data_IF_159863969162
#
_entry.id   IF_159863969162
#
_cell.length_a   1.000
_cell.length_b   1.000
_cell.length_c   1.000
_cell.angle_alpha   90.00
_cell.angle_beta   90.00
_cell.angle_gamma   90.00
#
_symmetry.space_group_name_H-M   'P 1'
#
loop_
_entity.id
_entity.type
_entity.pdbx_description
1 polymer ?
#
# COMPACT_ATOMS: atom_id res chain seq x y z
N UNK A 1 -35.93 73.95 11.43
CA UNK A 1 -35.74 74.05 13.25
C UNK A 1 -35.97 72.67 13.78
N UNK A 2 -34.96 72.27 14.55
CA UNK A 2 -35.02 71.23 15.77
C UNK A 2 -34.49 70.09 15.38
N UNK A 3 -33.47 70.26 15.49
CA UNK A 3 -32.30 68.50 16.69
C UNK A 3 -33.12 67.92 17.34
N UNK A 4 -33.10 66.26 17.11
CA UNK A 4 -32.83 65.73 18.63
C UNK A 4 -32.48 63.98 17.70
N UNK A 5 -31.29 63.20 18.46
CA UNK A 5 -30.78 63.38 19.21
C UNK A 5 -30.21 61.66 19.41
N UNK A 6 -28.87 61.68 20.20
CA UNK A 6 -28.38 60.30 19.88
C UNK A 6 -29.34 58.94 20.90
N UNK A 7 -28.24 58.10 20.62
CA UNK A 7 -28.14 56.54 21.36
C UNK A 7 -26.99 55.89 21.02
N UNK A 8 -26.20 56.02 21.89
CA UNK A 8 -24.71 55.35 21.99
C UNK A 8 -25.00 54.09 21.63
N UNK A 9 -24.33 53.21 21.04
CA UNK A 9 -24.05 51.18 21.38
C UNK A 9 -22.71 51.36 20.79
N UNK A 10 -21.65 50.89 21.90
CA UNK A 10 -20.75 50.22 21.88
C UNK A 10 -19.84 49.81 20.49
N UNK A 11 -19.03 49.92 20.70
CA UNK A 11 -17.74 49.18 19.83
C UNK A 11 -17.23 48.28 20.07
N UNK A 12 -17.14 46.70 19.46
CA UNK A 12 -16.45 45.78 19.18
C UNK A 12 -15.36 46.35 18.09
N UNK A 13 -14.26 46.46 18.99
CA UNK A 13 -12.71 46.00 18.50
C UNK A 13 -12.66 44.84 17.74
N UNK A 14 -12.54 45.14 16.60
CA UNK A 14 -12.00 43.75 15.57
C UNK A 14 -10.53 44.16 15.56
N UNK A 15 -9.80 43.04 16.30
CA UNK A 15 -8.62 42.81 16.26
C UNK A 15 -8.57 42.53 14.66
N UNK A 16 -7.02 42.46 14.35
CA UNK A 16 -6.08 42.26 12.83
C UNK A 16 -6.52 40.84 13.00
N UNK A 17 -7.18 40.14 12.08
CA UNK A 17 -7.10 39.22 11.70
C UNK A 17 -6.10 38.65 11.23
N UNK A 18 -5.39 38.05 12.21
CA UNK A 18 -3.81 37.29 11.87
C UNK A 18 -4.41 36.10 10.77
N UNK A 19 -3.28 36.28 9.38
CA UNK A 19 -3.42 35.34 8.59
C UNK A 19 -2.63 33.99 9.18
N UNK A 20 -3.02 33.27 9.03
CA UNK A 20 -2.53 32.33 9.79
C UNK A 20 -1.65 32.08 8.60
N UNK A 21 -0.20 32.07 8.22
CA UNK A 21 0.61 31.58 7.50
C UNK A 21 0.57 30.56 7.31
N UNK A 22 0.05 30.10 6.02
CA UNK A 22 -0.26 28.86 5.91
C UNK A 22 1.05 28.04 5.14
N UNK A 23 1.60 26.81 6.58
CA UNK A 23 2.92 26.37 6.10
C UNK A 23 2.77 25.62 4.75
N UNK A 24 3.54 26.42 3.53
CA UNK A 24 3.18 26.21 2.23
C UNK A 24 5.19 24.61 2.00
N UNK A 25 4.78 23.67 1.82
CA UNK A 25 5.41 22.55 1.45
C UNK A 25 6.44 23.61 0.75
N UNK A 26 8.02 23.51 1.21
CA UNK A 26 9.14 24.41 0.02
C UNK A 26 9.64 23.61 -1.07
N UNK A 27 10.10 22.43 -0.33
CA UNK A 27 10.64 21.36 -1.24
C UNK A 27 10.60 19.97 -0.84
N UNK A 28 9.53 19.17 -2.05
CA UNK A 28 9.69 17.76 -1.87
C UNK A 28 11.15 17.16 -2.58
N UNK A 29 11.65 16.27 -2.50
CA UNK A 29 12.77 15.83 -2.72
C UNK A 29 12.64 14.02 -2.57
N UNK A 30 12.71 13.35 -3.56
CA UNK A 30 12.28 11.82 -3.18
C UNK A 30 13.88 11.17 -4.11
N UNK A 31 14.31 10.40 -3.35
CA UNK A 31 15.53 9.40 -3.78
C UNK A 31 15.42 9.23 -5.25
N UNK A 32 15.96 9.59 -6.10
CA UNK A 32 16.16 9.81 -7.75
C UNK A 32 16.00 8.19 -8.05
N UNK A 33 16.94 7.11 -7.18
CA UNK A 33 17.25 6.00 -7.88
C UNK A 33 17.02 5.30 -6.89
N UNK A 34 15.52 4.64 -5.95
CA UNK A 34 15.53 4.04 -4.65
C UNK A 34 15.95 2.38 -5.19
N UNK A 35 16.62 1.79 -4.35
CA UNK A 35 17.56 0.67 -4.48
C UNK A 35 15.84 -0.56 -4.33
N UNK A 36 14.95 -0.43 -4.09
CA UNK A 36 13.77 -1.42 -3.78
C UNK A 36 13.03 -0.80 -4.39
N UNK A 37 12.13 -1.56 -4.96
CA UNK A 37 10.37 -1.30 -5.51
C UNK A 37 9.22 -2.48 -4.50
N UNK A 38 8.04 -1.86 -4.18
CA UNK A 38 7.68 -2.51 -3.73
C UNK A 38 6.28 -3.15 -4.53
N UNK A 39 5.35 -3.98 -3.71
CA UNK A 39 4.06 -4.76 -4.67
C UNK A 39 3.42 -5.32 -3.30
N UNK A 40 2.01 -4.82 -3.77
CA UNK A 40 0.73 -5.35 -3.15
C UNK A 40 0.19 -6.30 -4.06
N UNK A 41 0.52 -7.81 -3.21
CA UNK A 41 -0.95 -8.91 -3.71
C UNK A 41 -1.90 -8.86 -2.76
N UNK A 42 -2.75 -10.04 -3.79
CA UNK A 42 -3.60 -10.34 -3.01
C UNK A 42 -4.10 -11.66 -3.38
N UNK A 43 -4.45 -12.72 -2.95
CA UNK A 43 -5.08 -14.20 -2.55
C UNK A 43 -6.09 -13.85 -2.80
N UNK A 44 -6.33 -14.94 -3.95
CA UNK A 44 -7.66 -14.72 -4.30
C UNK A 44 -8.23 -16.62 -4.27
N UNK A 45 -8.97 -16.76 -3.49
CA UNK A 45 -9.22 -18.32 -3.57
C UNK A 45 -10.67 -18.56 -4.43
N UNK A 46 -11.00 -19.52 -5.02
CA UNK A 46 -12.56 -20.07 -5.43
C UNK A 46 -13.90 -20.45 -4.25
N UNK A 47 -14.66 -19.64 -3.97
CA UNK A 47 -15.29 -19.74 -2.67
C UNK A 47 -16.35 -20.92 -2.55
N UNK A 48 -15.72 -22.36 -2.97
CA UNK A 48 -16.41 -23.30 -2.96
C UNK A 48 -16.31 -24.00 -1.47
N UNK A 49 -15.71 -23.77 -0.44
CA UNK A 49 -15.90 -23.97 0.87
C UNK A 49 -15.98 -22.75 1.62
N UNK A 50 -16.79 -21.74 2.48
CA UNK A 50 -16.73 -21.45 3.08
C UNK A 50 -15.91 -21.58 4.70
N UNK A 51 -15.06 -22.38 4.79
CA UNK A 51 -14.81 -23.06 6.46
C UNK A 51 -13.22 -22.70 6.32
N UNK A 52 -12.44 -22.97 4.86
CA UNK A 52 -11.06 -22.71 5.01
C UNK A 52 -10.36 -21.25 4.46
N UNK A 53 -11.29 -20.57 4.00
CA UNK A 53 -11.27 -19.18 3.91
C UNK A 53 -11.07 -18.12 5.26
N UNK A 54 -11.21 -19.26 6.62
CA UNK A 54 -10.85 -18.58 7.53
C UNK A 54 -9.64 -18.02 8.06
N UNK A 55 -8.69 -19.22 7.36
CA UNK A 55 -7.44 -18.93 7.75
C UNK A 55 -6.82 -18.04 6.28
N UNK A 56 -6.79 -16.79 6.82
CA UNK A 56 -5.77 -15.72 5.91
C UNK A 56 -4.57 -15.98 5.71
N UNK A 57 -3.90 -15.49 4.44
CA UNK A 57 -2.43 -15.54 4.23
C UNK A 57 -1.29 -15.24 5.71
N UNK A 58 -1.19 -16.57 5.69
CA UNK A 58 0.42 -16.00 6.31
C UNK A 58 1.93 -16.11 5.57
N UNK A 59 3.18 -15.44 6.51
CA UNK A 59 4.12 -15.30 5.94
C UNK A 59 4.90 -16.27 5.25
N UNK A 60 4.52 -18.02 5.66
CA UNK A 60 5.26 -18.73 5.30
C UNK A 60 4.44 -18.95 3.94
N UNK A 61 3.35 -19.23 3.59
CA UNK A 61 2.78 -19.03 2.45
C UNK A 61 2.86 -18.28 1.62
N UNK A 62 2.86 -16.76 1.81
CA UNK A 62 3.45 -15.75 0.73
C UNK A 62 5.07 -16.08 0.59
N UNK A 63 5.62 -16.60 1.25
CA UNK A 63 7.22 -17.20 0.77
C UNK A 63 7.02 -18.10 -0.08
N UNK A 64 6.48 -19.34 -0.03
CA UNK A 64 6.13 -20.78 -0.30
C UNK A 64 5.60 -20.36 -1.58
N UNK A 65 4.70 -19.09 -1.85
CA UNK A 65 3.87 -19.44 -2.93
C UNK A 65 4.81 -18.10 -4.01
N UNK A 66 5.20 -17.24 -3.24
CA UNK A 66 6.50 -16.28 -4.24
C UNK A 66 7.86 -17.19 -4.63
N UNK A 67 8.39 -17.95 -4.01
CA UNK A 67 9.02 -18.91 -4.43
C UNK A 67 8.63 -19.95 -5.75
N UNK A 68 7.91 -20.61 -5.26
CA UNK A 68 7.54 -21.65 -6.35
C UNK A 68 7.06 -20.34 -8.05
N UNK A 69 6.61 -20.02 -7.65
CA UNK A 69 6.33 -18.57 -8.88
C UNK A 69 7.35 -17.92 -9.03
N UNK A 70 8.51 -17.59 -8.74
CA UNK A 70 9.77 -17.33 -9.35
C UNK A 70 10.35 -18.85 -9.98
N UNK A 71 10.57 -19.43 -9.04
CA UNK A 71 11.22 -20.50 -9.77
C UNK A 71 10.54 -21.37 -10.27
N UNK A 72 9.32 -21.45 -11.12
CA UNK A 72 8.82 -22.17 -12.37
C UNK A 72 9.02 -20.70 -13.67
N UNK A 73 9.36 -19.52 -13.22
CA UNK A 73 9.21 -18.78 -14.14
C UNK A 73 10.13 -18.08 -15.04
N UNK A 74 11.40 -18.11 -13.63
CA UNK A 74 12.68 -17.55 -14.36
C UNK A 74 14.07 -18.70 -13.41
N UNK A 75 13.18 -20.18 -13.22
CA UNK A 75 14.43 -21.11 -13.03
C UNK A 75 15.24 -20.73 -11.30
N UNK A 76 16.45 -21.11 -10.92
CA UNK A 76 17.33 -21.25 -9.95
C UNK A 76 17.20 -19.87 -9.42
N UNK A 77 17.39 -18.87 -10.75
CA UNK A 77 18.05 -17.62 -10.26
C UNK A 77 16.37 -16.55 -9.79
N UNK A 78 15.14 -17.09 -10.42
CA UNK A 78 14.06 -16.84 -9.60
C UNK A 78 14.02 -16.89 -8.16
N UNK A 79 14.71 -18.02 -7.89
CA UNK A 79 14.76 -18.38 -6.15
C UNK A 79 15.57 -17.96 -5.60
N UNK A 80 16.47 -16.67 -5.78
CA UNK A 80 17.75 -16.60 -5.55
C UNK A 80 17.40 -14.76 -5.21
N UNK A 81 16.06 -14.27 -5.82
CA UNK A 81 15.52 -12.66 -5.49
C UNK A 81 15.31 -12.67 -3.80
N UNK A 82 15.75 -11.96 -3.66
CA UNK A 82 15.36 -11.13 -2.13
C UNK A 82 13.96 -10.67 -2.28
N UNK A 83 13.21 -11.59 -1.56
CA UNK A 83 11.90 -10.95 -1.18
C UNK A 83 11.98 -10.50 0.55
N UNK A 84 11.25 -9.54 0.84
CA UNK A 84 11.19 -9.29 2.16
C UNK A 84 9.86 -8.97 2.44
N UNK A 85 8.62 -9.48 3.19
CA UNK A 85 7.70 -9.14 3.83
C UNK A 85 7.75 -8.01 4.57
N UNK A 86 6.59 -7.26 3.99
CA UNK A 86 6.51 -6.29 5.00
C UNK A 86 5.54 -6.23 6.03
N UNK A 87 3.89 -6.42 5.33
CA UNK A 87 3.05 -7.02 5.91
C UNK A 87 2.32 -8.09 5.64
N UNK A 88 1.60 -8.81 6.26
CA UNK A 88 0.40 -9.76 5.82
C UNK A 88 -1.13 -9.11 6.50
N UNK A 89 -1.98 -9.09 6.10
CA UNK A 89 -3.56 -8.50 5.97
C UNK A 89 -3.99 -9.04 5.89
N UNK A 90 -5.19 -9.67 6.21
CA UNK A 90 -6.02 -10.79 5.57
C UNK A 90 -5.57 -11.57 5.13
N UNK A 91 -5.85 -11.60 3.67
CA UNK A 91 -5.56 -12.11 2.02
C UNK A 91 -4.58 -11.38 1.24
N UNK A 92 -4.38 -9.90 1.64
CA UNK A 92 -3.41 -9.13 1.41
C UNK A 92 -2.25 -9.16 1.91
N UNK A 93 -0.85 -8.96 0.73
CA UNK A 93 0.85 -8.79 1.27
C UNK A 93 1.38 -7.81 0.70
N UNK A 94 2.88 -7.16 1.32
CA UNK A 94 3.04 -6.14 0.96
C UNK A 94 4.60 -6.61 1.19
N UNK A 95 5.00 -6.62 0.14
CA UNK A 95 6.56 -6.76 -0.02
C UNK A 95 7.78 -5.90 -0.63
N UNK A 96 8.64 -6.14 -0.70
CA UNK A 96 9.76 -5.54 -1.34
C UNK A 96 10.89 -6.54 -1.80
N UNK A 97 11.14 -5.88 -2.76
CA UNK A 97 12.31 -6.71 -3.79
C UNK A 97 13.10 -5.26 -4.31
N UNK A 98 14.12 -5.95 -5.04
CA UNK A 98 15.11 -5.42 -5.58
C UNK A 98 14.79 -4.57 -6.83
N UNK A 99 15.19 -2.76 -7.09
CA UNK A 99 14.12 -2.61 -8.10
C UNK A 99 14.23 -3.30 -9.54
N UNK A 100 15.44 -3.83 -9.69
CA UNK A 100 15.80 -4.61 -11.39
C UNK A 100 15.06 -5.39 -11.62
N UNK A 101 14.38 -6.41 -10.17
CA UNK A 101 13.70 -7.39 -10.38
C UNK A 101 12.05 -7.01 -10.00
N UNK A 102 11.75 -6.09 -10.36
CA UNK A 102 10.47 -6.21 -9.90
C UNK A 102 9.56 -6.37 -10.98
N UNK A 103 10.00 -6.07 -12.46
CA UNK A 103 9.72 -6.81 -13.46
C UNK A 103 9.44 -7.84 -13.70
N UNK A 104 10.67 -9.14 -13.88
CA UNK A 104 10.63 -10.28 -13.69
C UNK A 104 9.76 -11.01 -12.95
N UNK A 105 9.45 -10.53 -11.49
CA UNK A 105 8.98 -10.71 -10.46
C UNK A 105 7.44 -10.40 -10.50
N UNK A 106 7.24 -9.18 -10.80
CA UNK A 106 5.66 -9.41 -11.46
C UNK A 106 4.86 -10.04 -12.26
N UNK A 107 6.08 -10.16 -13.76
CA UNK A 107 5.83 -11.02 -14.71
C UNK A 107 5.52 -12.90 -13.77
N UNK A 108 6.38 -13.17 -13.04
CA UNK A 108 6.30 -14.80 -12.20
C UNK A 108 4.98 -14.81 -11.63
N UNK A 109 4.68 -14.12 -10.88
CA UNK A 109 3.72 -13.83 -10.05
C UNK A 109 2.48 -14.44 -10.80
N UNK A 110 2.34 -13.42 -11.99
CA UNK A 110 0.77 -13.00 -12.81
C UNK A 110 0.83 -14.65 -13.73
N UNK A 111 2.21 -15.45 -14.01
CA UNK A 111 2.47 -16.63 -14.73
C UNK A 111 1.97 -17.55 -14.01
N UNK A 112 2.06 -17.40 -12.52
CA UNK A 112 1.57 -18.62 -11.21
C UNK A 112 0.25 -19.14 -11.82
N UNK A 113 -0.06 -19.87 -12.31
CA UNK A 113 -1.27 -20.89 -11.98
C UNK A 113 -1.44 -21.57 -10.46
N UNK A 114 -1.66 -20.61 -9.52
CA UNK A 114 -1.58 -21.08 -7.88
C UNK A 114 -1.67 -22.23 -7.27
N UNK A 115 -2.30 -22.62 -6.31
CA UNK A 115 -2.57 -24.27 -6.05
C UNK A 115 -4.03 -24.20 -5.79
N UNK A 116 -3.88 -25.77 -6.04
CA UNK A 116 -5.48 -26.63 -5.81
C UNK A 116 -4.95 -27.30 -4.44
N UNK A 117 -5.80 -26.93 -3.66
CA UNK A 117 -5.57 -27.88 -1.97
C UNK A 117 -6.81 -28.26 -1.68
N UNK A 118 -7.65 -29.55 -1.07
CA UNK A 118 -8.75 -29.47 -0.85
C UNK A 118 -10.19 -29.39 -1.90
N UNK A 119 -9.68 -28.98 -3.07
CA UNK A 119 -10.64 -28.82 -3.61
C UNK A 119 -11.09 -27.38 -3.97
N UNK A 120 -10.14 -26.77 -3.47
CA UNK A 120 -10.27 -25.00 -3.86
C UNK A 120 -8.67 -24.56 -4.60
N UNK A 121 -9.12 -23.99 -5.64
CA UNK A 121 -8.00 -22.76 -6.15
C UNK A 121 -7.44 -22.25 -5.57
N UNK A 122 -6.34 -21.37 -4.90
CA UNK A 122 -5.89 -20.25 -4.47
C UNK A 122 -4.89 -19.72 -5.00
N UNK A 123 -4.78 -18.56 -5.87
CA UNK A 123 -3.56 -17.60 -6.70
C UNK A 123 -3.69 -16.24 -6.36
N UNK A 124 -2.08 -15.90 -6.53
CA UNK A 124 -1.42 -14.85 -6.27
C UNK A 124 -1.44 -13.55 -7.08
N UNK A 125 -2.49 -12.66 -7.23
CA UNK A 125 -2.52 -11.76 -8.27
C UNK A 125 -1.60 -10.23 -7.52
N UNK A 126 -1.55 -9.95 -8.65
CA UNK A 126 -0.62 -8.58 -8.34
C UNK A 126 -1.18 -7.07 -8.40
N UNK A 127 -1.68 -6.61 -6.99
CA UNK A 127 -2.99 -5.26 -7.23
C UNK A 127 -2.31 -4.15 -7.65
N UNK A 128 -1.08 -4.08 -6.78
CA UNK A 128 -0.26 -2.64 -7.16
C UNK A 128 1.30 -2.91 -7.16
N UNK A 129 2.12 -2.13 -7.96
CA UNK A 129 3.39 -1.70 -7.77
C UNK A 129 3.85 -0.16 -7.88
N UNK A 130 4.95 -0.17 -7.23
CA UNK A 130 5.44 1.49 -7.28
C UNK A 130 7.09 1.40 -6.64
N UNK A 131 7.83 2.08 -6.84
CA UNK A 131 9.28 2.58 -6.26
C UNK A 131 9.45 3.04 -4.66
N UNK A 132 7.89 3.70 -4.63
CA UNK A 132 7.77 4.09 -3.41
C UNK A 132 6.58 3.70 -2.69
N UNK A 133 6.55 3.06 -1.05
CA UNK A 133 5.61 2.52 -0.41
C UNK A 133 4.58 3.82 -0.24
N UNK A 134 4.63 4.76 -0.39
CA UNK A 134 3.81 6.14 -0.01
C UNK A 134 3.01 6.25 -1.03
N UNK A 135 3.47 6.01 -2.00
CA UNK A 135 2.45 5.91 -3.42
C UNK A 135 1.32 5.06 -3.49
N UNK A 136 1.49 3.77 -3.01
CA UNK A 136 0.46 2.72 -2.77
C UNK A 136 0.03 2.66 -1.47
N UNK A 137 -0.24 3.29 -0.19
CA UNK A 137 -0.65 3.76 0.73
C UNK A 137 -1.88 4.54 0.39
N UNK A 138 -1.16 5.82 -0.23
CA UNK A 138 -2.16 6.72 -0.70
C UNK A 138 -2.02 7.38 0.67
N UNK A 139 -2.54 9.10 0.35
CA UNK A 139 -2.68 9.99 1.42
C UNK A 139 -3.32 9.83 2.79
N UNK A 140 -4.30 9.05 2.65
CA UNK A 140 -5.39 8.78 3.55
C UNK A 140 -4.88 7.20 4.56
N UNK A 141 -4.32 6.28 3.67
CA UNK A 141 -3.96 5.09 3.61
C UNK A 141 -2.47 4.45 4.65
N UNK A 142 -1.85 5.52 4.82
CA UNK A 142 -0.67 5.86 5.60
C UNK A 142 -0.50 5.13 6.73
N UNK A 143 -1.41 5.75 7.75
CA UNK A 143 -1.61 5.41 9.10
C UNK A 143 -2.33 3.90 9.39
N UNK A 144 -2.71 3.25 8.39
CA UNK A 144 -3.61 2.44 8.66
C UNK A 144 -2.61 1.02 7.94
N UNK A 145 -1.19 0.99 7.09
CA UNK A 145 -0.11 0.40 6.82
C UNK A 145 0.36 0.11 7.87
N UNK A 146 0.68 0.79 9.23
CA UNK A 146 1.44 0.28 10.16
C UNK A 146 0.51 0.29 11.32
N UNK A 147 -0.83 -0.05 11.06
CA UNK A 147 -2.00 -0.10 12.73
C UNK A 147 -1.95 -1.92 12.21
N UNK A 148 -1.86 -2.06 13.61
CA UNK A 148 -1.97 -3.90 13.77
C UNK A 148 -3.78 -4.03 13.17
#
# INVERSE_FOLDING_TARGET
MTTQELAMGEAPSSAPRGTGQRSHELLTCTIKTPPFSYVRLELVADSSQPHEVAEGLDNLQVRSYCNVALRQFLGATGSAIPIDILKVDGNQCWLRVPRPDLSPFAAAITAWAGVSEQGGWRVLQVKQCSDYLGAMAGAKGQDKLWSP
#
